data_IF_409277335699
#
_entry.id   IF_409277335699
#
_cell.length_a   1.000
_cell.length_b   1.000
_cell.length_c   1.000
_cell.angle_alpha   90.00
_cell.angle_beta   90.00
_cell.angle_gamma   90.00
#
_symmetry.space_group_name_H-M   'P 1'
#
loop_
_entity.id
_entity.type
_entity.pdbx_description
1 polymer ?
#
# COMPACT_ATOMS: atom_id res chain seq x y z
N UNK A 1 -7.25 19.74 -4.13
CA UNK A 1 -7.22 18.54 -3.10
C UNK A 1 -7.25 17.07 -3.45
N UNK A 2 -8.77 17.06 -3.90
CA UNK A 2 -9.09 15.58 -4.53
C UNK A 2 -8.04 14.71 -5.52
N UNK A 3 -7.36 15.22 -6.70
CA UNK A 3 -6.33 14.79 -7.07
C UNK A 3 -5.30 14.21 -6.70
N UNK A 4 -5.11 15.36 -5.49
CA UNK A 4 -3.82 14.96 -4.86
C UNK A 4 -3.89 13.80 -3.62
N UNK A 5 -5.10 13.68 -3.46
CA UNK A 5 -5.51 12.37 -2.43
C UNK A 5 -5.53 11.11 -3.32
N UNK A 6 -6.04 11.15 -4.74
CA UNK A 6 -6.03 10.28 -5.44
C UNK A 6 -4.66 9.63 -6.23
N UNK A 7 -3.89 10.74 -6.63
CA UNK A 7 -2.34 10.37 -6.59
C UNK A 7 -1.28 9.88 -5.62
N UNK A 8 -1.50 10.55 -4.48
CA UNK A 8 -0.62 9.40 -3.38
C UNK A 8 -1.41 7.95 -3.02
N UNK A 9 -2.70 8.13 -3.13
CA UNK A 9 -2.70 6.62 -3.22
C UNK A 9 -2.50 5.51 -4.15
N UNK A 10 -2.81 6.13 -5.21
CA UNK A 10 -2.57 5.30 -6.49
C UNK A 10 -0.90 4.65 -6.49
N UNK A 11 0.29 6.00 -5.87
CA UNK A 11 1.51 5.75 -5.75
C UNK A 11 1.87 4.94 -4.81
N UNK A 12 0.95 4.63 -3.23
CA UNK A 12 0.95 3.99 -2.36
C UNK A 12 0.74 2.17 -2.61
N UNK A 13 -0.17 2.78 -3.36
CA UNK A 13 -0.70 1.11 -3.73
C UNK A 13 0.39 0.45 -4.71
N UNK A 14 1.20 1.50 -5.65
CA UNK A 14 2.16 0.89 -6.84
C UNK A 14 3.14 -0.08 -6.08
N UNK A 15 3.53 0.47 -4.85
CA UNK A 15 4.36 -0.18 -3.91
C UNK A 15 4.38 -1.50 -3.58
N UNK A 16 3.08 -1.73 -3.61
CA UNK A 16 2.65 -3.49 -3.19
C UNK A 16 3.05 -3.99 -4.38
N UNK A 17 2.53 -3.75 -5.43
CA UNK A 17 2.48 -4.17 -6.69
C UNK A 17 3.71 -4.52 -7.17
N UNK A 18 4.95 -3.54 -6.65
CA UNK A 18 5.84 -3.37 -7.13
C UNK A 18 7.08 -4.55 -6.40
N UNK A 19 6.54 -4.65 -4.60
CA UNK A 19 7.67 -5.89 -4.27
C UNK A 19 6.89 -7.13 -4.88
N UNK A 20 5.24 -7.43 -5.21
CA UNK A 20 4.87 -8.24 -5.38
C UNK A 20 5.44 -9.10 -7.13
N UNK A 21 6.19 -7.91 -7.21
CA UNK A 21 6.64 -8.48 -8.75
C UNK A 21 8.05 -8.27 -8.76
N UNK A 22 9.03 -8.07 -8.15
CA UNK A 22 10.08 -8.45 -7.40
C UNK A 22 10.43 -9.06 -6.94
N UNK A 23 9.55 -9.63 -5.76
CA UNK A 23 9.54 -10.81 -4.90
C UNK A 23 9.70 -12.48 -5.58
N UNK A 24 8.84 -11.99 -6.88
CA UNK A 24 8.44 -13.01 -7.66
C UNK A 24 9.58 -13.36 -8.93
N UNK A 25 10.43 -12.45 -9.10
CA UNK A 25 11.51 -12.77 -10.06
C UNK A 25 12.24 -13.43 -9.48
N UNK A 26 12.88 -14.77 -9.81
CA UNK A 26 13.53 -15.73 -9.34
C UNK A 26 15.65 -15.28 -10.17
N UNK A 27 15.72 -14.56 -9.37
CA UNK A 27 17.39 -14.27 -9.82
C UNK A 27 18.24 -14.15 -8.70
N UNK A 28 19.56 -14.24 -8.97
CA UNK A 28 20.72 -14.21 -7.62
C UNK A 28 21.52 -12.55 -8.11
N UNK A 29 20.33 -11.25 -8.68
CA UNK A 29 21.21 -10.48 -8.84
C UNK A 29 20.94 -9.41 -8.12
N UNK A 30 22.43 -9.25 -7.43
CA UNK A 30 22.12 -7.69 -6.54
C UNK A 30 21.44 -6.78 -6.68
N UNK A 31 21.21 -6.08 -7.90
CA UNK A 31 20.27 -5.47 -8.62
C UNK A 31 18.79 -5.26 -8.06
N UNK A 32 18.26 -6.70 -8.35
CA UNK A 32 17.57 -6.96 -6.99
C UNK A 32 17.11 -6.75 -6.12
N UNK A 33 18.36 -7.31 -5.34
CA UNK A 33 18.40 -6.71 -3.83
C UNK A 33 17.90 -5.44 -3.05
N UNK A 34 18.76 -4.34 -4.04
CA UNK A 34 18.89 -2.87 -3.70
C UNK A 34 17.41 -2.41 -4.02
N UNK A 35 16.98 -3.18 -4.90
CA UNK A 35 15.12 -2.71 -5.17
C UNK A 35 14.49 -3.32 -4.31
N UNK A 36 13.97 -3.90 -4.00
CA UNK A 36 13.88 -4.34 -2.63
C UNK A 36 13.77 -3.69 -1.09
N UNK A 37 15.25 -3.32 -0.95
CA UNK A 37 15.56 -2.47 0.25
C UNK A 37 14.74 -1.25 -0.14
N UNK A 38 14.85 -0.68 -1.02
CA UNK A 38 14.73 0.67 -1.65
C UNK A 38 12.63 0.95 -1.33
N UNK A 39 12.54 -0.53 -1.70
CA UNK A 39 10.85 0.02 -1.61
C UNK A 39 10.46 -0.11 -0.40
N UNK A 40 11.22 -1.35 0.98
CA UNK A 40 10.51 -1.27 2.06
C UNK A 40 11.21 0.04 2.93
N UNK A 41 12.00 1.21 2.54
CA UNK A 41 12.57 1.82 2.63
C UNK A 41 11.10 3.19 2.48
N UNK A 42 10.48 2.75 1.29
CA UNK A 42 9.21 3.54 1.23
C UNK A 42 8.49 3.00 2.19
N UNK A 43 7.93 2.27 2.21
CA UNK A 43 7.01 1.59 2.95
C UNK A 43 6.90 1.87 4.40
N UNK A 44 8.20 2.17 5.06
CA UNK A 44 8.37 1.94 6.05
C UNK A 44 8.04 3.23 7.23
N UNK A 45 7.53 4.42 5.74
CA UNK A 45 7.19 5.36 6.27
C UNK A 45 5.73 5.58 6.64
N UNK A 46 4.57 4.40 6.19
CA UNK A 46 3.86 3.76 6.57
C UNK A 46 3.12 3.10 7.72
N UNK A 47 4.45 2.53 8.40
CA UNK A 47 4.34 1.37 9.08
C UNK A 47 4.37 2.05 10.50
N UNK A 48 3.43 1.62 11.43
CA UNK A 48 3.25 2.20 12.76
C UNK A 48 4.03 1.22 13.60
N UNK A 49 4.64 1.23 14.71
CA UNK A 49 5.07 0.28 15.42
C UNK A 49 4.56 -0.50 16.55
N UNK A 50 4.99 -1.83 16.56
CA UNK A 50 3.90 -2.90 17.19
C UNK A 50 3.15 -2.74 18.08
N UNK A 51 1.73 -2.47 17.47
CA UNK A 51 0.50 -2.10 18.46
C UNK A 51 0.02 -3.18 18.89
N UNK A 52 -0.61 -3.22 20.04
CA UNK A 52 -1.00 -4.17 21.03
C UNK A 52 -2.73 -4.23 20.37
N UNK A 53 -2.81 -6.04 20.04
CA UNK A 53 -4.48 -6.27 20.10
C UNK A 53 -5.15 -6.68 20.96
N UNK A 54 -6.17 -6.15 21.07
CA UNK A 54 -7.26 -6.01 22.21
C UNK A 54 -8.16 -7.29 22.39
N UNK A 55 -7.37 -8.38 23.18
CA UNK A 55 -8.43 -9.36 22.53
C UNK A 55 -9.26 -9.92 23.76
N UNK A 56 -10.14 -10.53 23.44
CA UNK A 56 -11.06 -11.12 24.14
C UNK A 56 -10.97 -12.48 24.86
N UNK A 57 -11.41 -12.88 25.77
CA UNK A 57 -11.68 -14.51 26.18
C UNK A 57 -11.72 -15.54 25.83
N UNK A 58 -12.00 -15.41 24.26
CA UNK A 58 -12.51 -16.59 23.63
C UNK A 58 -11.52 -16.92 22.74
N UNK A 59 -9.61 -16.12 22.83
CA UNK A 59 -8.70 -15.89 22.03
C UNK A 59 -9.36 -15.42 20.55
N UNK A 60 -10.45 -14.03 20.40
CA UNK A 60 -10.57 -13.35 19.52
C UNK A 60 -10.31 -11.80 19.72
N UNK A 61 -9.51 -11.57 19.16
CA UNK A 61 -8.60 -10.31 18.80
C UNK A 61 -9.12 -9.27 18.06
N UNK A 62 -9.32 -7.83 18.30
CA UNK A 62 -9.63 -6.69 17.81
C UNK A 62 -8.60 -6.14 17.18
N UNK A 63 -8.03 -6.05 15.89
CA UNK A 63 -6.74 -5.35 14.95
C UNK A 63 -7.50 -3.64 15.50
N UNK A 64 -6.06 -2.74 15.69
CA UNK A 64 -6.52 -1.68 15.49
C UNK A 64 -6.77 -1.12 14.13
N UNK A 65 -7.29 0.38 13.73
CA UNK A 65 -7.33 0.26 12.55
C UNK A 65 -5.95 0.43 11.45
N UNK A 66 -6.24 -0.37 10.35
CA UNK A 66 -5.07 -0.70 9.84
C UNK A 66 -5.50 -0.66 8.13
N UNK A 67 -4.52 -0.45 7.60
CA UNK A 67 -4.58 -0.38 5.98
C UNK A 67 -4.55 -1.77 5.75
N UNK A 68 -3.39 -2.38 5.75
CA UNK A 68 -2.79 -3.83 5.60
C UNK A 68 -2.25 -4.36 7.27
N UNK A 69 -2.82 -5.65 7.31
CA UNK A 69 -1.84 -6.22 8.35
C UNK A 69 -0.77 -6.85 8.18
N UNK A 70 0.76 -6.66 8.82
CA UNK A 70 1.98 -7.77 8.74
C UNK A 70 1.69 -8.52 9.55
N UNK A 71 3.14 -8.87 10.40
CA UNK A 71 3.05 -10.33 11.14
C UNK A 71 2.45 -9.92 12.50
N UNK A 72 1.83 -10.95 12.82
CA UNK A 72 1.01 -11.54 14.28
C UNK A 72 2.20 -11.62 15.44
N UNK A 73 2.70 -11.02 16.11
CA UNK A 73 3.54 -12.07 16.97
C UNK A 73 2.82 -11.96 18.63
N UNK A 74 2.77 -12.77 19.28
CA UNK A 74 2.91 -13.27 21.12
C UNK A 74 3.80 -13.89 21.60
N UNK A 75 3.60 -13.18 22.44
CA UNK A 75 4.96 -13.25 23.73
C UNK A 75 4.62 -14.08 24.83
N UNK A 76 5.47 -14.93 24.72
CA UNK A 76 5.15 -16.10 26.11
C UNK A 76 6.55 -16.24 26.65
N UNK A 77 6.62 -16.28 27.69
CA UNK A 77 7.47 -16.15 28.69
C UNK A 77 8.72 -15.17 28.40
N UNK A 78 8.27 -14.12 27.74
CA UNK A 78 9.51 -12.98 27.41
C UNK A 78 9.77 -13.61 26.13
N UNK A 79 9.17 -14.33 24.98
CA UNK A 79 10.08 -14.61 23.67
C UNK A 79 8.64 -14.66 23.19
N UNK A 80 9.24 -13.36 21.86
CA UNK A 80 8.10 -13.07 20.79
C UNK A 80 8.07 -14.27 19.82
N UNK A 81 7.46 -14.65 19.45
CA UNK A 81 6.89 -15.65 18.53
C UNK A 81 6.01 -15.41 17.42
N UNK A 82 6.36 -15.22 16.41
CA UNK A 82 5.22 -15.06 14.75
C UNK A 82 4.09 -16.01 15.18
N UNK A 83 3.33 -15.33 14.99
CA UNK A 83 1.72 -16.80 15.15
C UNK A 83 1.43 -16.56 13.45
N UNK A 84 1.45 -17.57 13.02
CA UNK A 84 1.31 -18.15 11.56
C UNK A 84 -0.31 -17.96 11.18
N UNK A 85 0.05 -17.37 9.79
CA UNK A 85 -1.41 -17.04 9.35
C UNK A 85 -2.21 -18.41 8.68
N UNK A 86 -3.31 -18.96 8.82
CA UNK A 86 -3.74 -20.03 8.17
C UNK A 86 -5.14 -19.80 7.85
N UNK A 87 -5.52 -20.26 6.76
CA UNK A 87 -6.80 -20.28 6.15
C UNK A 87 -7.75 -21.21 7.34
N UNK A 88 -9.19 -20.74 7.21
CA UNK A 88 -10.39 -21.35 7.50
C UNK A 88 -10.25 -22.93 7.48
N UNK A 89 -10.01 -23.46 6.12
CA UNK A 89 -10.03 -24.43 5.94
C UNK A 89 -8.99 -25.49 6.59
N UNK A 90 -7.66 -24.69 6.65
CA UNK A 90 -6.62 -25.32 7.09
C UNK A 90 -6.06 -25.72 8.58
N UNK A 91 -7.02 -24.71 9.34
CA UNK A 91 -6.94 -24.67 10.52
C UNK A 91 -7.90 -25.84 11.00
N UNK A 92 -9.22 -26.11 10.72
CA UNK A 92 -9.93 -27.22 10.67
C UNK A 92 -9.06 -28.31 10.43
N UNK A 93 -8.42 -28.79 9.58
CA UNK A 93 -7.58 -30.24 9.24
C UNK A 93 -6.72 -30.37 10.18
N UNK A 94 -5.69 -28.96 10.58
CA UNK A 94 -5.04 -28.94 11.80
C UNK A 94 -5.12 -29.23 13.57
N UNK A 95 -6.46 -28.77 13.60
CA UNK A 95 -7.30 -29.11 14.92
C UNK A 95 -7.74 -30.68 14.55
N UNK A 96 -7.90 -31.14 13.76
CA UNK A 96 -8.41 -32.83 13.76
C UNK A 96 -7.21 -33.93 14.33
N UNK A 97 -6.01 -33.09 14.34
CA UNK A 97 -4.66 -34.04 14.51
C UNK A 97 -3.91 -33.52 15.94
N UNK A 98 -4.24 -34.44 17.17
CA UNK A 98 -3.34 -33.68 17.89
C UNK A 98 -2.33 -33.20 18.34
N UNK A 99 -1.17 -33.96 17.40
CA UNK A 99 -0.52 -33.73 16.97
C UNK A 99 0.21 -32.34 16.04
N UNK A 100 -0.73 -31.82 15.42
CA UNK A 100 -0.89 -30.40 14.45
C UNK A 100 -1.56 -29.68 14.87
N UNK A 101 -2.39 -29.88 16.10
CA UNK A 101 -3.05 -28.72 16.74
C UNK A 101 -2.04 -27.55 17.24
N UNK A 102 -2.60 -26.21 16.69
CA UNK A 102 -1.65 -25.27 17.50
C UNK A 102 -1.53 -25.17 19.12
N UNK A 103 -0.46 -24.64 18.92
CA UNK A 103 -0.41 -24.55 20.63
C UNK A 103 0.17 -23.06 21.09
N UNK A 104 0.60 -22.98 22.40
CA UNK A 104 1.50 -21.74 22.62
C UNK A 104 2.93 -21.32 22.35
N UNK A 105 3.57 -22.74 21.58
CA UNK A 105 4.64 -22.22 21.28
C UNK A 105 4.91 -22.19 19.44
N UNK A 106 3.71 -22.50 18.83
CA UNK A 106 3.20 -22.50 17.44
C UNK A 106 1.95 -22.06 17.56
N UNK A 107 1.49 -20.74 17.61
CA UNK A 107 0.45 -20.22 17.65
C UNK A 107 0.34 -20.24 16.04
N UNK A 108 -1.32 -20.20 15.93
CA UNK A 108 -1.81 -19.47 14.26
C UNK A 108 -2.84 -18.84 14.94
N UNK A 109 -3.61 -18.48 14.01
CA UNK A 109 -4.32 -17.10 13.59
C UNK A 109 -5.17 -17.36 12.43
N UNK A 110 -6.57 -17.33 12.10
CA UNK A 110 -7.41 -16.73 10.92
C UNK A 110 -7.72 -15.71 10.83
N UNK A 111 -8.20 -14.98 9.64
CA UNK A 111 -8.82 -13.95 9.86
C UNK A 111 -10.47 -13.87 9.77
N UNK A 112 -11.13 -13.38 10.47
CA UNK A 112 -12.45 -13.32 10.72
C UNK A 112 -13.40 -12.09 10.16
N UNK A 113 -12.74 -11.30 9.88
CA UNK A 113 -13.55 -9.90 9.52
C UNK A 113 -12.01 -9.11 9.19
N UNK A 114 -12.95 -8.24 8.69
CA UNK A 114 -11.47 -6.55 8.41
C UNK A 114 -10.86 -6.37 9.58
N UNK A 115 -11.72 -6.30 10.78
CA UNK A 115 -11.08 -5.76 12.28
C UNK A 115 -10.89 -6.87 12.97
N UNK A 116 -11.13 -8.32 12.96
CA UNK A 116 -11.10 -9.05 14.02
C UNK A 116 -10.36 -10.05 13.37
N UNK A 117 -9.72 -10.55 14.39
CA UNK A 117 -8.86 -12.20 14.09
C UNK A 117 -8.94 -13.42 15.15
N UNK A 118 -9.09 -14.51 14.82
CA UNK A 118 -9.25 -15.78 16.01
C UNK A 118 -7.85 -16.37 15.82
N UNK A 119 -7.47 -16.26 17.11
CA UNK A 119 -6.34 -17.00 17.78
C UNK A 119 -6.04 -18.35 17.92
N UNK A 120 -5.34 -19.15 18.13
CA UNK A 120 -5.31 -20.36 18.13
C UNK A 120 -3.93 -21.15 18.89
N UNK A 121 -3.99 -21.76 19.69
CA UNK A 121 -5.41 -21.95 20.72
C UNK A 121 -5.89 -20.90 21.14
N UNK A 122 -7.64 -20.64 21.56
CA UNK A 122 -8.21 -19.63 22.33
C UNK A 122 -7.77 -19.37 23.47
N UNK A 123 -6.66 -20.11 24.04
CA UNK A 123 -6.30 -19.73 25.31
C UNK A 123 -5.49 -18.83 25.48
N UNK A 124 -5.25 -17.75 24.07
CA UNK A 124 -4.19 -16.47 24.14
C UNK A 124 -5.15 -15.69 24.37
N UNK A 125 -5.32 -15.33 25.27
CA UNK A 125 -6.05 -13.41 25.58
C UNK A 125 -5.19 -12.39 25.76
N UNK A 126 -3.67 -12.56 26.04
CA UNK A 126 -3.12 -11.25 25.86
C UNK A 126 -1.81 -11.22 25.29
N UNK A 127 -1.10 -10.17 25.34
CA UNK A 127 0.32 -9.99 25.25
C UNK A 127 0.37 -10.48 23.61
N UNK A 128 -0.78 -9.78 22.80
CA UNK A 128 -0.92 -10.08 21.22
C UNK A 128 -0.07 -8.90 20.45
N UNK A 129 0.79 -8.34 19.84
CA UNK A 129 0.81 -7.62 19.28
C UNK A 129 1.60 -7.94 17.61
N UNK A 130 0.81 -6.40 16.62
CA UNK A 130 0.96 -6.57 15.57
C UNK A 130 1.52 -5.60 14.63
N UNK A 131 2.21 -5.74 13.52
CA UNK A 131 2.66 -4.92 13.12
C UNK A 131 1.56 -4.49 11.45
N UNK A 132 1.49 -3.08 11.36
CA UNK A 132 -0.03 -2.11 10.77
C UNK A 132 0.98 -1.46 10.09
N UNK A 133 0.32 -1.63 8.67
CA UNK A 133 0.83 -0.57 7.79
C UNK A 133 -0.77 0.69 7.98
N UNK A 134 -0.57 1.92 7.67
CA UNK A 134 -1.40 2.60 8.05
C UNK A 134 -1.79 3.40 6.39
N UNK A 135 -2.96 3.84 6.31
CA UNK A 135 -3.38 4.66 5.34
C UNK A 135 -2.86 5.97 5.02
N UNK A 136 -2.10 6.60 3.51
CA UNK A 136 -1.69 7.87 3.94
C UNK A 136 -2.79 8.63 4.76
N UNK A 137 -2.60 9.80 5.26
CA UNK A 137 -3.26 10.97 5.17
C UNK A 137 -3.61 11.90 4.03
N UNK A 138 -5.00 12.01 3.86
CA UNK A 138 -5.22 12.77 2.72
C UNK A 138 -4.34 14.19 3.14
N UNK A 139 -3.89 14.49 1.85
CA UNK A 139 -3.00 16.12 1.78
C UNK A 139 -4.16 16.82 1.92
N UNK A 140 -4.05 17.80 2.37
CA UNK A 140 -4.91 19.28 1.86
C UNK A 140 -4.40 20.50 2.14
N UNK A 141 -4.25 20.90 0.69
CA UNK A 141 -4.01 22.78 0.75
C UNK A 141 -4.97 23.28 1.51
N UNK A 142 -4.42 24.26 2.36
CA UNK A 142 -5.44 25.56 2.75
C UNK A 142 -5.12 26.97 2.36
N UNK A 143 -6.10 27.51 2.31
CA UNK A 143 -5.83 29.15 1.66
C UNK A 143 -6.54 30.17 2.82
N UNK A 144 -6.15 31.22 2.69
CA UNK A 144 -7.20 32.20 3.35
C UNK A 144 -7.48 33.43 2.25
N UNK A 145 -8.10 34.12 1.86
CA UNK A 145 -8.63 35.07 0.46
C UNK A 145 -8.43 36.30 1.32
N UNK A 146 -7.28 36.54 1.12
CA UNK A 146 -6.88 38.44 1.50
C UNK A 146 -6.83 39.25 0.44
N UNK A 147 -7.68 39.95 0.30
CA UNK A 147 -7.77 41.25 -0.72
C UNK A 147 -8.32 40.47 -2.26
N UNK A 148 -8.95 39.30 -2.20
CA UNK A 148 -9.20 38.46 -2.98
C UNK A 148 -8.24 37.71 -3.86
N UNK A 149 -6.67 37.52 -2.97
CA UNK A 149 -5.82 36.59 -3.27
C UNK A 149 -6.04 35.13 -2.80
N UNK A 150 -5.92 34.02 -3.02
CA UNK A 150 -5.60 33.21 -2.16
C UNK A 150 -4.15 32.98 -1.84
N UNK A 151 -4.05 33.09 -0.31
CA UNK A 151 -2.64 33.05 0.17
C UNK A 151 -2.52 31.16 0.78
N UNK A 152 -1.40 30.99 1.14
CA UNK A 152 -1.13 29.60 1.16
C UNK A 152 -1.75 29.95 3.01
N UNK A 153 -2.09 28.87 3.18
CA UNK A 153 -2.36 28.75 4.94
C UNK A 153 -2.01 27.46 5.35
N UNK A 154 -0.66 27.55 6.30
CA UNK A 154 -0.07 26.37 7.25
C UNK A 154 -0.96 25.80 8.05
N UNK A 155 -2.07 26.24 8.90
CA UNK A 155 -2.48 25.85 9.79
C UNK A 155 -3.81 25.28 9.45
N UNK A 156 -4.24 23.96 9.16
CA UNK A 156 -5.34 23.18 8.73
C UNK A 156 -4.49 22.30 7.46
N UNK A 157 -3.19 23.05 7.02
CA UNK A 157 -2.50 22.05 5.25
C UNK A 157 -2.00 20.51 6.30
N UNK A 158 -2.00 19.74 5.57
CA UNK A 158 -1.91 18.53 5.47
C UNK A 158 -0.74 18.36 4.53
N UNK A 159 0.56 18.31 4.61
CA UNK A 159 1.16 17.85 3.60
C UNK A 159 1.47 16.31 2.86
N UNK A 160 1.79 15.71 1.64
CA UNK A 160 2.36 14.47 1.71
C UNK A 160 3.34 13.72 1.85
N UNK A 161 2.75 12.48 2.26
CA UNK A 161 3.07 11.26 3.05
C UNK A 161 3.64 10.52 2.10
N UNK A 162 4.49 11.06 1.61
CA UNK A 162 5.53 9.90 0.55
C UNK A 162 6.91 10.15 0.57
N UNK A 163 7.90 9.22 0.45
CA UNK A 163 9.04 9.67 0.12
C UNK A 163 9.25 10.67 -0.51
N UNK A 164 10.75 11.50 -0.52
CA UNK A 164 11.21 12.79 -1.33
C UNK A 164 11.37 11.68 -2.28
N UNK A 165 11.81 10.68 -2.63
CA UNK A 165 12.23 10.22 -4.38
C UNK A 165 10.65 10.54 -4.95
N UNK A 166 9.52 10.41 -4.74
CA UNK A 166 8.44 10.31 -5.52
C UNK A 166 7.85 11.60 -5.66
N UNK A 167 8.08 12.53 -5.45
CA UNK A 167 7.71 14.26 -5.50
C UNK A 167 7.62 14.46 -6.80
N UNK A 168 8.67 14.02 -8.16
CA UNK A 168 8.13 13.79 -9.50
C UNK A 168 6.90 13.08 -10.04
N UNK A 169 7.08 11.58 -9.46
CA UNK A 169 6.13 10.91 -9.88
C UNK A 169 4.58 11.53 -9.45
N UNK A 170 4.32 12.22 -8.37
CA UNK A 170 3.17 12.68 -7.55
C UNK A 170 2.80 13.90 -8.53
N UNK A 171 3.57 14.74 -8.83
CA UNK A 171 3.33 15.79 -9.82
C UNK A 171 2.81 15.36 -11.00
N UNK A 172 3.53 14.66 -11.66
CA UNK A 172 2.92 13.75 -13.38
C UNK A 172 1.63 13.00 -12.52
N UNK A 173 1.37 12.25 -11.95
CA UNK A 173 0.03 11.84 -11.78
C UNK A 173 -0.91 12.95 -11.37
N UNK A 174 -0.39 14.33 -10.49
CA UNK A 174 -1.58 14.90 -10.28
C UNK A 174 -1.94 14.98 -11.54
N UNK A 175 -0.86 15.72 -12.83
CA UNK A 175 -1.43 16.22 -13.75
C UNK A 175 -2.10 15.61 -14.90
N UNK A 176 -1.76 14.24 -14.88
CA UNK A 176 -2.20 13.18 -15.20
C UNK A 176 -3.88 13.08 -15.09
N UNK A 177 -4.29 13.35 -13.81
CA UNK A 177 -5.74 13.22 -13.10
C UNK A 177 -6.58 14.46 -13.80
N UNK A 178 -5.95 15.48 -13.52
CA UNK A 178 -6.49 16.82 -13.94
C UNK A 178 -6.69 17.05 -15.40
N UNK A 179 -5.56 16.84 -16.33
CA UNK A 179 -5.76 16.38 -17.63
C UNK A 179 -7.32 15.97 -18.17
N UNK A 180 -6.75 14.76 -17.51
CA UNK A 180 -8.41 13.55 -17.69
C UNK A 180 -9.92 14.40 -17.53
N UNK A 181 -9.59 15.17 -15.89
CA UNK A 181 -10.76 15.39 -15.49
C UNK A 181 -11.16 16.82 -16.48
N UNK A 182 -10.20 17.73 -17.11
CA UNK A 182 -10.21 18.78 -17.99
C UNK A 182 -10.62 18.77 -19.18
N UNK A 183 -10.40 17.30 -19.56
CA UNK A 183 -10.63 17.13 -21.06
C UNK A 183 -9.68 17.77 -22.05
N UNK A 184 -7.93 17.86 -21.36
CA UNK A 184 -7.31 18.74 -21.66
C UNK A 184 -5.70 17.67 -22.40
N UNK A 185 -6.51 17.11 -23.75
CA UNK A 185 -5.95 16.10 -24.44
C UNK A 185 -4.23 16.06 -24.45
N UNK A 186 -3.65 17.92 -24.63
CA UNK A 186 -2.32 17.92 -24.27
C UNK A 186 -1.61 17.72 -23.20
N UNK A 187 -2.20 17.92 -22.07
CA UNK A 187 -1.78 17.63 -20.94
C UNK A 187 -1.76 16.02 -20.51
N UNK A 188 -2.74 15.30 -21.05
CA UNK A 188 -2.54 14.13 -20.61
C UNK A 188 -1.59 13.56 -21.12
N UNK A 189 -1.09 14.09 -22.59
CA UNK A 189 -0.15 13.30 -23.49
C UNK A 189 0.86 13.67 -22.82
N UNK A 190 1.26 14.75 -22.30
CA UNK A 190 2.73 15.04 -21.78
C UNK A 190 2.79 14.05 -21.03
N UNK A 191 2.10 14.22 -20.10
CA UNK A 191 2.16 12.97 -18.99
C UNK A 191 2.90 11.74 -19.04
N UNK A 192 1.84 11.03 -19.94
CA UNK A 192 1.87 10.00 -20.33
C UNK A 192 3.30 9.46 -21.25
N UNK A 193 3.82 10.62 -21.99
CA UNK A 193 5.12 10.41 -22.65
C UNK A 193 6.06 10.61 -22.05
N UNK A 194 5.97 11.40 -20.55
CA UNK A 194 6.54 11.68 -19.12
C UNK A 194 6.94 9.96 -18.74
N UNK A 195 6.19 9.66 -18.34
CA UNK A 195 5.91 8.27 -17.50
C UNK A 195 5.96 7.04 -18.59
N UNK A 196 6.34 7.33 -19.82
CA UNK A 196 6.55 6.16 -20.52
C UNK A 196 8.61 6.25 -21.13
N UNK A 197 8.50 7.51 -20.82
CA UNK A 197 10.31 7.59 -20.31
C UNK A 197 10.91 7.28 -19.00
N UNK A 198 10.58 7.40 -17.89
CA UNK A 198 10.48 6.80 -17.01
C UNK A 198 10.40 5.43 -16.82
N UNK A 199 9.57 4.79 -17.19
CA UNK A 199 9.64 3.32 -17.02
C UNK A 199 10.53 2.58 -18.47
N UNK A 200 10.92 3.13 -19.20
CA UNK A 200 11.89 2.62 -20.08
C UNK A 200 13.26 2.47 -19.41
N UNK A 201 13.69 3.56 -18.88
CA UNK A 201 14.88 3.76 -18.11
C UNK A 201 14.56 2.68 -16.75
N UNK A 202 13.39 2.50 -15.98
CA UNK A 202 13.70 1.36 -15.05
C UNK A 202 13.54 -0.32 -15.70
N UNK A 203 12.87 -0.27 -16.86
CA UNK A 203 12.44 -1.66 -17.36
C UNK A 203 12.90 -2.43 -18.64
N UNK A 204 13.76 -1.21 -19.29
CA UNK A 204 14.10 -1.45 -20.50
C UNK A 204 12.78 -1.80 -21.90
N UNK A 205 11.78 -1.45 -21.03
CA UNK A 205 10.19 -2.25 -21.94
C UNK A 205 10.10 -0.81 -22.33
N UNK A 206 9.90 -1.18 -24.01
CA UNK A 206 9.22 -0.54 -24.83
C UNK A 206 7.58 0.18 -24.72
N UNK A 207 7.62 1.01 -24.25
CA UNK A 207 6.21 1.72 -24.12
C UNK A 207 4.78 1.22 -25.27
N UNK A 208 4.64 0.86 -25.88
CA UNK A 208 3.80 0.11 -27.11
C UNK A 208 2.20 0.74 -27.18
N UNK A 209 1.96 1.61 -26.22
CA UNK A 209 0.77 2.22 -26.14
C UNK A 209 0.46 3.59 -26.83
N UNK A 210 1.65 3.73 -26.93
CA UNK A 210 1.19 5.48 -27.82
C UNK A 210 0.90 5.13 -29.58
N UNK A 211 0.90 3.89 -30.22
CA UNK A 211 0.60 4.16 -31.53
C UNK A 211 -0.93 3.57 -31.94
N UNK A 212 -1.16 3.13 -31.52
CA UNK A 212 -3.10 2.28 -31.54
C UNK A 212 -4.11 3.45 -31.11
N UNK A 213 -3.66 4.30 -30.11
CA UNK A 213 -4.52 5.19 -29.97
C UNK A 213 -4.49 6.36 -31.01
N UNK A 214 -3.47 7.02 -30.77
CA UNK A 214 -3.55 7.74 -32.16
C UNK A 214 -4.38 7.43 -33.22
N UNK A 215 -4.43 6.27 -33.64
CA UNK A 215 -5.01 5.90 -35.19
C UNK A 215 -6.38 5.96 -34.38
N UNK A 216 -7.08 6.09 -33.89
CA UNK A 216 -8.11 6.12 -33.33
C UNK A 216 -8.86 7.53 -33.49
N UNK A 217 -8.02 8.27 -32.64
CA UNK A 217 -8.27 10.02 -32.53
C UNK A 217 -8.49 10.55 -34.13
N UNK A 218 -7.16 10.31 -34.62
CA UNK A 218 -7.39 10.54 -36.19
C UNK A 218 -8.18 10.07 -37.21
N UNK A 219 -8.92 9.26 -37.17
CA UNK A 219 -9.79 8.05 -37.93
C UNK A 219 -11.09 8.77 -37.63
N UNK A 220 -11.24 9.54 -36.65
CA UNK A 220 -12.63 10.23 -36.18
C UNK A 220 -12.37 11.68 -36.58
N UNK A 221 -11.49 12.87 -36.70
CA UNK A 221 -11.57 14.05 -37.02
C UNK A 221 -11.35 13.86 -38.39
N UNK A 222 -11.36 13.01 -39.46
CA UNK A 222 -11.45 12.59 -41.04
C UNK A 222 -12.76 12.80 -41.35
N UNK A 223 -14.19 12.35 -40.74
CA UNK A 223 -15.12 11.79 -41.14
C UNK A 223 -16.19 13.18 -40.33
N UNK A 224 -15.71 14.09 -40.01
CA UNK A 224 -16.86 15.13 -39.48
C UNK A 224 -16.81 16.65 -40.32
#
# INVERSE_FOLDING_TARGET
NLFAEQAQLDIFEQYFYDINQFGRLHGNSTEYSDMLDILEEKISIFEAPPVNVVMANTGIGTLPANYRLGNVMHTTNGVARIVEKLNKKDIQILQMSPLTTPNLIRPAYTRTSETTIQLYPATIIADVTCDVISKPTAPNWNYVMVYGEALYNATGSTDFQLHQSEEIALVEKILELAGLSTKEVQMYQIAIKKKCKQSNKKNNKICHYSTEHNRVITSKAKVS
#
